data_IF_938874243774
#
_entry.id   IF_938874243774
#
_cell.length_a   1.000
_cell.length_b   1.000
_cell.length_c   1.000
_cell.angle_alpha   90.00
_cell.angle_beta   90.00
_cell.angle_gamma   90.00
#
_symmetry.space_group_name_H-M   'P 1'
#
loop_
_entity.id
_entity.type
_entity.pdbx_description
1 polymer ?
#
# COMPACT_ATOMS: atom_id res chain seq x y z
N UNK A 1 -20.17 17.40 13.63
CA UNK A 1 -18.70 18.83 13.48
C UNK A 1 -17.10 17.59 13.34
N UNK A 2 -16.29 17.60 12.36
CA UNK A 2 -15.30 17.15 12.43
C UNK A 2 -14.67 18.11 13.10
N UNK A 3 -13.76 16.86 14.10
CA UNK A 3 -12.84 17.63 14.61
C UNK A 3 -11.81 18.44 14.26
N UNK A 4 -10.69 19.44 15.18
CA UNK A 4 -9.79 19.79 14.17
C UNK A 4 -8.86 18.59 13.74
N UNK A 5 -8.58 17.52 15.17
CA UNK A 5 -7.74 16.41 14.50
C UNK A 5 -7.90 15.71 12.78
N UNK A 6 -9.21 16.05 12.78
CA UNK A 6 -9.91 15.63 11.09
C UNK A 6 -9.21 16.05 10.33
N UNK A 7 -9.04 17.66 10.26
CA UNK A 7 -8.15 18.66 9.23
C UNK A 7 -6.67 17.90 10.01
N UNK A 8 -6.05 17.88 10.79
CA UNK A 8 -4.33 17.67 10.73
C UNK A 8 -4.24 15.97 10.07
N UNK A 9 -5.18 15.48 9.77
CA UNK A 9 -5.46 13.93 9.57
C UNK A 9 -5.30 14.15 7.95
N UNK A 10 -6.23 14.58 7.27
CA UNK A 10 -6.46 15.18 5.91
C UNK A 10 -4.89 15.96 5.33
N UNK A 11 -3.98 16.86 5.79
CA UNK A 11 -2.92 17.50 5.50
C UNK A 11 -1.67 16.23 5.68
N UNK A 12 -1.65 15.14 6.51
CA UNK A 12 -0.85 14.17 6.75
C UNK A 12 -1.37 12.93 5.57
N UNK A 13 -2.60 12.95 5.29
CA UNK A 13 -2.61 11.98 4.17
C UNK A 13 -2.27 12.40 2.91
N UNK A 14 -2.10 13.93 2.40
CA UNK A 14 -1.23 14.56 1.37
C UNK A 14 -0.19 14.77 1.02
N UNK A 15 0.57 14.73 2.32
CA UNK A 15 2.04 14.76 3.04
C UNK A 15 2.45 13.38 2.24
N UNK A 16 1.83 12.60 3.09
CA UNK A 16 1.95 10.94 2.45
C UNK A 16 2.17 10.33 0.96
N UNK A 17 1.04 11.10 0.33
CA UNK A 17 0.71 11.11 -1.14
C UNK A 17 1.79 11.78 -1.76
N UNK A 18 2.23 12.86 -1.45
CA UNK A 18 3.23 13.39 -1.95
C UNK A 18 4.23 13.05 -1.57
N UNK A 19 5.06 12.15 -0.62
CA UNK A 19 5.96 11.44 -0.24
C UNK A 19 6.37 10.31 -1.21
N UNK A 20 5.21 9.22 -1.33
CA UNK A 20 4.99 8.06 -2.06
C UNK A 20 5.05 8.48 -3.55
N UNK A 21 4.71 9.54 -4.08
CA UNK A 21 5.11 10.12 -5.28
C UNK A 21 6.08 10.08 -5.94
N UNK A 22 7.13 10.81 -4.55
CA UNK A 22 8.76 11.11 -5.04
C UNK A 22 9.38 10.17 -4.58
N UNK A 23 9.10 9.50 -3.99
CA UNK A 23 9.78 7.68 -3.95
C UNK A 23 9.78 7.04 -5.20
N UNK A 24 8.83 7.51 -6.10
CA UNK A 24 8.55 6.74 -7.46
C UNK A 24 7.31 5.43 -7.40
N UNK A 25 6.06 5.91 -6.46
CA UNK A 25 5.24 5.39 -6.43
C UNK A 25 4.43 5.19 -7.40
N UNK A 26 3.40 4.32 -8.35
CA UNK A 26 2.08 4.47 -8.77
C UNK A 26 1.45 4.68 -7.76
N UNK A 27 0.74 5.75 -7.64
CA UNK A 27 -0.28 6.05 -6.33
C UNK A 27 -1.62 6.67 -7.23
N UNK A 28 -2.78 6.15 -7.00
CA UNK A 28 -3.77 7.06 -7.82
C UNK A 28 -3.70 8.95 -7.33
N UNK A 29 -4.14 9.44 -8.64
CA UNK A 29 -4.21 10.72 -8.46
C UNK A 29 -4.87 11.34 -6.88
N UNK A 30 -4.34 11.74 -5.74
CA UNK A 30 -4.86 12.76 -5.01
C UNK A 30 -4.94 14.34 -5.05
N UNK A 31 -5.95 15.18 -4.51
CA UNK A 31 -5.59 16.82 -4.42
C UNK A 31 -5.98 17.06 -2.76
N UNK A 32 -5.36 17.93 -2.24
CA UNK A 32 -5.80 18.75 -1.23
C UNK A 32 -6.85 19.64 -1.61
N UNK A 33 -8.44 19.60 -1.53
CA UNK A 33 -9.06 21.43 -1.63
C UNK A 33 -9.59 21.60 -0.43
N UNK A 34 -9.35 22.94 -0.54
CA UNK A 34 -9.71 23.73 1.31
C UNK A 34 -10.93 24.59 0.66
N UNK A 35 -11.86 24.79 1.60
CA UNK A 35 -13.07 25.16 1.82
C UNK A 35 -13.76 26.07 3.12
N UNK A 36 -13.59 27.23 3.21
CA UNK A 36 -14.47 27.20 4.37
C UNK A 36 -13.36 27.05 5.53
N UNK A 37 -12.08 27.37 5.39
CA UNK A 37 -11.19 27.07 6.59
C UNK A 37 -10.94 25.36 6.47
N UNK A 38 -11.74 24.85 6.01
CA UNK A 38 -11.30 23.16 6.16
C UNK A 38 -10.77 22.39 4.96
N UNK A 39 -9.89 21.18 5.22
CA UNK A 39 -9.07 20.95 3.94
C UNK A 39 -9.76 18.99 3.57
N UNK A 40 -10.05 18.86 2.65
CA UNK A 40 -10.64 17.45 1.95
C UNK A 40 -9.24 16.93 1.23
N UNK A 41 -9.64 15.60 1.64
CA UNK A 41 -8.09 14.91 0.83
C UNK A 41 -9.12 14.39 0.05
N UNK A 42 -8.68 14.28 -1.37
CA UNK A 42 -9.76 14.10 -2.86
C UNK A 42 -9.40 12.74 -3.32
N UNK A 43 -9.37 11.46 -3.40
CA UNK A 43 -8.61 10.58 -4.42
C UNK A 43 -9.37 10.30 -5.10
N UNK A 44 -8.74 10.47 -6.75
CA UNK A 44 -9.36 9.95 -7.89
C UNK A 44 -9.17 8.49 -7.76
N UNK A 45 -10.90 7.64 -8.46
CA UNK A 45 -10.64 6.48 -8.28
C UNK A 45 -10.04 5.90 -9.36
N UNK A 46 -9.52 4.68 -9.14
CA UNK A 46 -8.76 4.14 -10.43
C UNK A 46 -9.37 2.81 -11.32
N UNK A 47 -10.64 2.67 -10.59
CA UNK A 47 -11.64 1.30 -11.07
C UNK A 47 -12.62 2.05 -12.12
N UNK A 48 -11.98 2.93 -12.28
CA UNK A 48 -12.90 3.72 -13.54
C UNK A 48 -11.87 3.74 -14.61
N UNK A 49 -12.12 4.11 -15.89
CA UNK A 49 -11.53 4.20 -17.40
C UNK A 49 -11.60 5.74 -17.56
N UNK A 50 -11.38 6.62 -18.33
CA UNK A 50 -11.82 8.15 -18.65
C UNK A 50 -13.07 8.13 -19.45
N UNK A 51 -13.65 7.13 -19.11
CA UNK A 51 -15.32 7.14 -19.67
C UNK A 51 -15.91 6.96 -18.91
N UNK A 52 -15.74 7.09 -17.73
CA UNK A 52 -16.46 6.30 -16.18
C UNK A 52 -17.05 4.79 -16.23
N UNK A 53 -16.30 4.03 -17.26
CA UNK A 53 -16.99 2.43 -17.01
C UNK A 53 -15.61 1.73 -15.85
N UNK A 54 -16.61 0.74 -15.25
CA UNK A 54 -16.35 0.15 -13.90
C UNK A 54 -14.68 -0.76 -15.15
N UNK A 55 -14.00 -0.74 -14.53
CA UNK A 55 -12.91 -1.90 -14.10
C UNK A 55 -12.71 -2.75 -13.30
N UNK A 56 -12.51 -3.78 -13.56
CA UNK A 56 -12.98 -4.55 -12.88
C UNK A 56 -11.33 -4.94 -11.67
N UNK A 57 -11.98 -5.19 -10.05
CA UNK A 57 -10.78 -4.69 -9.02
C UNK A 57 -11.41 -5.91 -7.74
N UNK A 58 -10.30 -6.55 -7.47
CA UNK A 58 -10.51 -7.12 -6.22
C UNK A 58 -9.08 -6.74 -5.28
N UNK A 59 -9.48 -7.05 -3.84
CA UNK A 59 -8.54 -6.68 -2.91
C UNK A 59 -7.64 -8.02 -2.94
N UNK A 60 -6.66 -8.33 -2.48
CA UNK A 60 -5.40 -9.59 -1.78
C UNK A 60 -6.56 -9.94 -1.17
N UNK A 61 -7.37 -9.25 0.02
CA UNK A 61 -7.88 -10.00 0.94
C UNK A 61 -9.03 -10.79 0.21
N UNK A 62 -9.77 -10.87 -1.02
CA UNK A 62 -10.97 -11.06 -1.49
C UNK A 62 -10.19 -12.24 -2.77
N UNK A 63 -9.36 -11.92 -3.12
CA UNK A 63 -8.66 -13.15 -4.24
C UNK A 63 -7.64 -14.08 -2.91
N UNK A 64 -7.38 -14.01 -1.86
CA UNK A 64 -6.45 -14.96 -1.57
C UNK A 64 -7.59 -15.27 -0.59
N UNK A 65 -8.76 -15.16 0.31
CA UNK A 65 -9.59 -15.52 1.55
C UNK A 65 -8.60 -14.66 2.16
N UNK A 66 -7.96 -14.12 2.48
CA UNK A 66 -7.06 -13.77 3.56
C UNK A 66 -7.97 -12.47 4.67
N UNK A 67 -8.47 -12.74 6.13
CA UNK A 67 -9.20 -12.01 7.20
C UNK A 67 -8.18 -10.81 7.34
N UNK A 68 -8.51 -10.04 7.03
CA UNK A 68 -7.91 -8.70 7.50
C UNK A 68 -8.26 -8.50 9.13
N UNK A 69 -9.45 -8.92 9.94
CA UNK A 69 -9.39 -9.16 11.47
C UNK A 69 -7.53 -10.36 12.13
N UNK A 70 -7.05 -10.52 11.72
CA UNK A 70 -5.61 -10.96 12.02
C UNK A 70 -4.38 -10.51 11.61
N UNK A 71 -4.44 -9.54 12.36
CA UNK A 71 -2.81 -8.63 11.87
C UNK A 71 -1.87 -9.79 11.93
N UNK A 72 -0.98 -9.49 11.02
CA UNK A 72 0.79 -9.88 11.05
C UNK A 72 0.13 -11.74 10.53
N UNK A 73 -1.01 -11.84 10.38
CA UNK A 73 -1.16 -13.68 10.01
C UNK A 73 -0.92 -13.82 8.16
N UNK A 74 -0.30 -12.29 7.42
CA UNK A 74 -0.39 -12.15 6.01
C UNK A 74 1.66 -11.51 5.74
N UNK A 75 1.71 -12.10 5.09
CA UNK A 75 2.84 -11.29 4.43
C UNK A 75 3.00 -11.08 2.77
N UNK A 76 4.32 -10.04 2.86
CA UNK A 76 4.42 -9.77 1.88
C UNK A 76 4.70 -10.45 0.74
N UNK A 77 5.50 -11.41 1.08
CA UNK A 77 6.00 -12.22 0.15
C UNK A 77 4.65 -13.17 -0.19
N UNK A 78 3.88 -13.76 0.71
CA UNK A 78 2.65 -14.53 0.08
C UNK A 78 1.60 -13.58 -0.56
N UNK A 79 1.54 -12.08 -0.69
CA UNK A 79 0.98 -11.54 -1.56
C UNK A 79 2.26 -11.61 -2.96
N UNK A 80 3.21 -11.08 -3.05
CA UNK A 80 3.75 -11.54 -3.84
C UNK A 80 3.98 -12.70 -5.13
N UNK A 81 3.81 -13.69 -4.15
CA UNK A 81 3.24 -15.02 -4.37
C UNK A 81 1.98 -15.16 -5.50
N UNK A 82 0.86 -14.36 -4.74
CA UNK A 82 -0.78 -13.98 -5.22
C UNK A 82 -0.35 -13.33 -6.70
N UNK A 83 0.77 -12.42 -6.47
CA UNK A 83 0.82 -11.65 -8.06
C UNK A 83 1.17 -12.71 -8.78
N UNK A 84 2.20 -13.34 -8.79
CA UNK A 84 2.50 -14.49 -9.92
C UNK A 84 1.66 -14.90 -10.15
N UNK A 85 0.53 -16.14 -8.91
CA UNK A 85 -0.31 -16.90 -9.85
C UNK A 85 -1.46 -16.12 -10.76
N UNK A 86 -1.14 -14.77 -10.65
CA UNK A 86 -2.19 -13.39 -11.20
C UNK A 86 -1.53 -13.46 -12.42
N UNK A 87 -0.13 -13.68 -12.77
CA UNK A 87 0.35 -13.88 -13.83
C UNK A 87 0.99 -12.20 -13.84
N UNK A 88 0.97 -10.99 -13.30
CA UNK A 88 1.03 -9.83 -12.80
C UNK A 88 2.80 -9.75 -13.40
N UNK A 89 3.11 -8.81 -14.28
CA UNK A 89 4.73 -8.47 -14.45
C UNK A 89 5.66 -8.62 -13.69
N UNK A 90 7.12 -7.66 -14.23
CA UNK A 90 7.67 -7.69 -13.34
C UNK A 90 7.59 -5.97 -12.91
N UNK A 91 7.25 -5.42 -13.30
CA UNK A 91 7.46 -4.18 -13.43
C UNK A 91 6.24 -3.78 -12.03
N UNK A 92 5.52 -4.59 -12.19
CA UNK A 92 4.06 -4.24 -11.29
C UNK A 92 4.98 -5.22 -9.55
N UNK A 93 5.52 -6.46 -9.68
CA UNK A 93 6.34 -6.68 -8.95
C UNK A 93 7.28 -5.63 -7.96
N UNK A 94 8.16 -4.85 -8.99
CA UNK A 94 8.94 -4.27 -8.46
C UNK A 94 8.25 -2.89 -7.32
N UNK A 95 6.72 -2.56 -8.40
CA UNK A 95 6.06 -1.30 -7.88
C UNK A 95 5.63 -1.69 -6.29
N UNK A 96 5.14 -2.81 -6.28
CA UNK A 96 4.60 -3.82 -5.03
C UNK A 96 5.79 -3.41 -3.76
N UNK A 97 7.23 -4.29 -4.55
CA UNK A 97 8.50 -4.71 -3.37
C UNK A 97 8.42 -3.07 -2.95
N UNK A 98 8.52 -1.78 -3.90
CA UNK A 98 8.75 -0.16 -3.74
C UNK A 98 7.75 0.19 -2.62
N UNK A 99 6.77 -0.29 -2.68
CA UNK A 99 5.27 -0.25 -1.87
C UNK A 99 5.61 -0.50 -0.13
N UNK A 100 6.06 -1.75 -0.32
CA UNK A 100 6.28 -2.36 0.91
C UNK A 100 7.20 -1.89 2.00
N UNK A 101 8.08 -1.46 0.97
CA UNK A 101 9.73 -0.79 1.92
C UNK A 101 9.27 0.79 1.95
N UNK A 102 8.17 1.31 1.49
CA UNK A 102 7.72 2.53 1.81
C UNK A 102 7.14 2.79 2.87
N UNK A 103 6.02 1.91 3.29
CA UNK A 103 5.40 1.32 4.51
C UNK A 103 6.06 1.45 5.23
N UNK A 104 7.24 0.58 5.68
CA UNK A 104 8.22 0.10 6.78
C UNK A 104 8.44 1.48 7.18
N UNK A 105 9.07 2.53 6.27
CA UNK A 105 9.85 3.64 5.95
C UNK A 105 8.96 4.69 6.96
N UNK A 106 7.81 4.90 6.49
CA UNK A 106 6.64 6.34 6.50
C UNK A 106 5.95 5.39 7.79
N UNK A 107 6.05 4.07 8.28
CA UNK A 107 5.62 3.72 9.45
C UNK A 107 3.81 3.80 8.92
N UNK A 108 3.38 3.60 7.98
CA UNK A 108 2.27 3.09 7.68
C UNK A 108 1.52 1.75 8.04
N UNK A 109 1.49 1.29 9.37
CA UNK A 109 1.46 -0.08 9.93
C UNK A 109 -0.52 -0.19 9.81
N UNK A 110 -1.08 0.69 8.92
CA UNK A 110 -2.33 0.45 8.76
C UNK A 110 -2.03 -0.62 6.72
N UNK A 111 -1.01 -1.23 6.52
CA UNK A 111 -0.69 -1.91 5.67
C UNK A 111 -1.64 -3.18 5.16
N UNK A 112 -3.23 -3.45 5.32
CA UNK A 112 -3.42 -4.97 5.68
C UNK A 112 -4.22 -4.61 4.35
N UNK A 113 -4.61 -6.42 3.96
CA UNK A 113 -4.64 -7.21 2.91
C UNK A 113 -5.95 -6.63 1.83
N UNK A 114 -6.35 -5.38 2.28
CA UNK A 114 -7.80 -4.71 1.82
C UNK A 114 -6.94 -3.50 1.28
N UNK A 115 -5.60 -3.02 1.44
CA UNK A 115 -4.96 -1.92 0.87
C UNK A 115 -3.99 -2.38 -0.21
N UNK A 116 -4.10 -3.65 -0.83
CA UNK A 116 -3.83 -3.87 -1.78
C UNK A 116 -4.57 -4.73 -2.78
N UNK A 117 -4.79 -4.36 -4.33
CA UNK A 117 -5.52 -4.43 -4.72
C UNK A 117 -4.84 -4.51 -6.28
N UNK A 118 -5.76 -5.55 -7.07
CA UNK A 118 -5.64 -6.05 -8.54
C UNK A 118 -6.56 -5.46 -9.37
N UNK A 119 -6.52 -5.02 -10.46
CA UNK A 119 -6.97 -4.51 -11.53
C UNK A 119 -6.80 -5.61 -12.62
N UNK A 120 -8.52 -6.16 -13.40
CA UNK A 120 -8.81 -6.80 -14.62
C UNK A 120 -9.13 -6.15 -15.71
N UNK A 121 -8.36 -6.57 -16.49
CA UNK A 121 -8.69 -6.08 -17.95
C UNK A 121 -9.54 -6.79 -18.51
N UNK A 122 -10.20 -6.01 -19.79
CA UNK A 122 -11.44 -6.83 -20.79
C UNK A 122 -10.81 -8.52 -20.82
N UNK A 123 -9.42 -8.66 -21.29
CA UNK A 123 -9.16 -9.64 -21.96
C UNK A 123 -8.75 -10.70 -20.65
N UNK A 124 -8.76 -10.50 -19.81
CA UNK A 124 -8.67 -11.49 -18.42
C UNK A 124 -7.26 -11.18 -17.95
N UNK A 125 -6.53 -9.65 -18.32
CA UNK A 125 -4.77 -9.84 -17.76
C UNK A 125 -5.43 -8.99 -16.59
N UNK A 126 -4.55 -9.30 -15.56
CA UNK A 126 -4.41 -8.43 -13.74
C UNK A 126 -3.49 -8.13 -13.76
N UNK A 127 -3.19 -6.94 -13.38
CA UNK A 127 -2.30 -6.00 -12.63
C UNK A 127 -2.52 -5.00 -11.65
N UNK A 128 -1.21 -4.92 -11.09
CA UNK A 128 -1.66 -4.06 -9.73
C UNK A 128 -1.95 -2.95 -9.36
N UNK A 129 -3.05 -2.82 -9.01
CA UNK A 129 -3.70 -1.57 -9.01
C UNK A 129 -2.82 -0.01 -8.39
N UNK A 130 -3.20 1.27 -9.03
CA UNK A 130 -2.10 2.26 -7.97
C UNK A 130 -2.63 1.95 -6.30
N UNK A 131 -1.18 2.60 -5.96
CA UNK A 131 -1.41 2.45 -4.38
C UNK A 131 -2.80 3.23 -3.87
N UNK A 132 -3.16 3.01 -2.69
CA UNK A 132 -3.97 4.09 -2.61
C UNK A 132 -3.77 3.69 -0.72
N UNK A 133 -4.53 4.85 0.24
CA UNK A 133 -5.04 4.87 1.33
C UNK A 133 -3.38 4.64 2.17
N UNK A 134 -2.38 5.11 1.70
CA UNK A 134 -1.15 5.47 2.04
C UNK A 134 -1.08 6.59 3.15
N UNK A 135 -0.89 6.29 4.25
CA UNK A 135 -0.90 7.49 5.65
C UNK A 135 -0.05 7.20 6.55
N UNK A 136 0.01 8.27 7.34
CA UNK A 136 0.95 7.76 8.83
C UNK A 136 -0.23 6.91 9.97
N UNK A 137 0.21 5.88 9.79
CA UNK A 137 -0.95 4.72 10.51
C UNK A 137 0.57 4.03 11.99
N UNK A 138 -0.22 5.02 13.42
CA UNK A 138 1.21 4.44 13.94
C UNK A 138 0.35 4.86 15.43
N UNK A 139 0.18 4.01 16.04
CA UNK A 139 0.07 4.35 17.31
C UNK A 139 -0.26 2.79 18.66
N UNK A 140 1.09 3.05 19.34
CA UNK A 140 1.28 2.01 20.21
C UNK A 140 0.25 1.10 21.38
N UNK A 141 -0.81 2.09 21.62
CA UNK A 141 -1.80 2.00 22.28
C UNK A 141 -2.91 0.86 21.44
N UNK A 142 -2.53 1.49 19.80
CA UNK A 142 -4.01 0.88 19.56
C UNK A 142 -3.30 -0.63 19.20
N UNK A 143 -4.04 -2.07 18.86
CA UNK A 143 -3.86 -3.07 18.88
C UNK A 143 -3.86 -3.56 17.11
N UNK A 144 -4.48 -2.55 16.07
CA UNK A 144 -4.26 -2.51 14.80
C UNK A 144 -3.16 -1.92 14.43
N UNK A 145 -2.57 -0.72 14.78
CA UNK A 145 -1.28 0.25 15.03
C UNK A 145 -0.35 0.15 15.55
N UNK A 146 -0.23 -1.17 16.10
CA UNK A 146 1.19 -1.07 16.86
C UNK A 146 2.22 -1.64 16.18
N UNK A 147 1.48 -2.52 15.36
CA UNK A 147 2.49 -2.90 14.22
C UNK A 147 2.00 -2.73 12.80
N UNK A 148 3.02 -3.24 11.93
CA UNK A 148 2.81 -3.69 10.65
C UNK A 148 1.21 -4.70 10.35
N UNK A 149 0.08 -4.34 9.66
CA UNK A 149 -0.68 -5.54 9.67
C UNK A 149 -0.14 -6.90 8.73
N UNK A 150 1.17 -6.57 7.90
CA UNK A 150 1.46 -7.35 6.85
C UNK A 150 2.98 -7.52 7.41
N UNK A 151 3.55 -8.44 7.41
CA UNK A 151 5.08 -9.02 8.22
C UNK A 151 5.57 -8.90 6.62
N UNK A 152 6.97 -8.71 7.15
CA UNK A 152 8.18 -8.78 5.67
C UNK A 152 9.31 -9.28 6.51
N UNK A 153 9.64 -10.52 5.98
CA UNK A 153 10.45 -11.49 6.17
C UNK A 153 10.60 -12.04 8.24
N UNK A 154 9.01 -12.09 8.42
CA UNK A 154 8.11 -12.70 9.40
C UNK A 154 8.68 -11.67 10.57
N UNK A 155 8.88 -10.29 10.30
CA UNK A 155 8.60 -9.56 10.84
C UNK A 155 7.34 -8.06 10.75
N UNK A 156 6.99 -8.02 11.90
CA UNK A 156 5.70 -6.99 11.75
C UNK A 156 6.40 -5.56 12.40
N UNK A 157 7.60 -5.05 12.84
CA UNK A 157 7.84 -4.14 13.87
C UNK A 157 9.48 -4.14 13.77
N UNK A 158 9.86 -2.83 14.65
CA UNK A 158 11.38 -2.84 14.29
C UNK A 158 11.77 -2.63 13.21
N UNK A 159 11.53 -1.99 12.00
CA UNK A 159 12.51 -2.21 10.52
C UNK A 159 13.17 -0.52 10.61
N UNK A 160 13.79 -0.34 11.20
CA UNK A 160 15.49 0.87 10.95
C UNK A 160 15.72 1.22 9.81
N UNK A 161 15.40 2.28 9.21
CA UNK A 161 15.64 2.85 7.94
C UNK A 161 16.65 2.76 7.93
N UNK A 162 18.17 2.55 8.62
CA UNK A 162 19.18 2.48 8.38
C UNK A 162 19.67 1.37 7.38
N UNK A 163 18.95 0.08 7.68
CA UNK A 163 19.14 -1.04 7.54
C UNK A 163 18.44 -1.40 5.52
N UNK A 164 17.37 -0.26 5.23
CA UNK A 164 16.74 0.11 3.99
C UNK A 164 18.00 1.05 3.25
N UNK A 165 19.04 1.64 3.65
CA UNK A 165 20.06 2.97 3.56
C UNK A 165 21.15 1.67 2.61
N UNK A 166 21.50 0.39 3.32
CA UNK A 166 22.40 -0.36 2.77
C UNK A 166 21.93 -1.02 1.26
N UNK A 167 22.65 -0.83 0.50
CA UNK A 167 22.40 -1.24 -1.06
C UNK A 167 22.34 -2.69 -1.03
N UNK A 168 23.21 -3.50 -0.60
CA UNK A 168 23.71 -4.89 -0.64
C UNK A 168 22.42 -5.61 0.15
N UNK A 169 21.80 -5.20 1.14
CA UNK A 169 21.02 -5.67 2.30
C UNK A 169 19.71 -5.26 0.88
N UNK A 170 19.58 -3.76 -0.03
CA UNK A 170 18.19 -3.91 -0.15
C UNK A 170 18.18 -4.85 -1.52
N UNK A 171 19.44 -4.94 -2.16
CA UNK A 171 19.45 -6.04 -2.88
C UNK A 171 19.37 -7.62 -2.72
N UNK A 172 19.50 -7.59 -1.10
CA UNK A 172 19.14 -9.17 -0.50
C UNK A 172 17.91 -9.37 -0.55
N UNK A 173 17.25 -7.95 -0.05
CA UNK A 173 15.48 -8.22 0.16
C UNK A 173 15.17 -8.43 -1.26
N UNK A 174 15.09 -7.65 -2.48
CA UNK A 174 14.84 -7.43 -3.45
C UNK A 174 15.03 -8.91 -4.38
N UNK A 175 16.36 -9.51 -3.88
CA UNK A 175 16.14 -10.54 -4.54
C UNK A 175 15.51 -12.03 -4.07
N UNK A 176 15.47 -11.86 -2.76
CA UNK A 176 14.40 -12.75 -2.02
C UNK A 176 12.65 -12.78 -2.26
N UNK A 177 12.61 -11.37 -2.03
CA UNK A 177 11.05 -10.99 -2.81
C UNK A 177 10.72 -11.41 -4.18
N UNK A 178 12.19 -11.37 -5.43
CA UNK A 178 11.80 -11.58 -6.54
C UNK A 178 11.90 -13.12 -6.59
N UNK A 179 12.49 -13.76 -6.03
CA UNK A 179 13.24 -15.25 -5.64
C UNK A 179 11.96 -16.44 -5.35
N UNK A 180 11.30 -16.03 -4.60
CA UNK A 180 9.92 -16.95 -4.31
C UNK A 180 9.40 -17.83 -5.36
N UNK A 181 9.33 -18.86 -5.07
CA UNK A 181 8.97 -19.92 -6.15
C UNK A 181 7.45 -19.17 -6.57
#
# INVERSE_FOLDING_TARGET
>A
MESEDSQAYTRIDYAYYLMAKRAGIVMSECRLYQENGRYHFITKRFDRDDSGRKIHMQTLGALAHYDYNMPGAYSYEQAAYIMRCLGTGQKETEQFFRRMIFNMMVRNQDDHVKNISFLMDRSGQWSLAPAYDITYANDAANYWLARHQMSMNGKTENFEAEAFLREEEMEAIKAQFLSFP
#
